data_IF_576008095805
#
_entry.id   IF_576008095805
#
_cell.length_a   1.000
_cell.length_b   1.000
_cell.length_c   1.000
_cell.angle_alpha   90.00
_cell.angle_beta   90.00
_cell.angle_gamma   90.00
#
_symmetry.space_group_name_H-M   'P 1'
#
loop_
_entity.id
_entity.type
_entity.pdbx_description
1 polymer ?
#
# COMPACT_ATOMS: atom_id res chain seq x y z
N UNK A 1 -56.91 -11.88 47.97
CA UNK A 1 -56.78 -10.46 47.70
C UNK A 1 -54.94 -10.49 47.54
N UNK A 2 -55.12 -10.77 46.60
CA UNK A 2 -53.37 -10.86 45.88
C UNK A 2 -52.86 -9.71 44.72
N UNK A 3 -51.77 -9.68 45.00
CA UNK A 3 -51.41 -8.24 43.91
C UNK A 3 -50.44 -8.50 43.49
N UNK A 4 -50.94 -8.36 42.39
CA UNK A 4 -49.79 -8.39 41.10
C UNK A 4 -47.63 -7.99 41.30
N UNK A 5 -47.62 -8.50 40.71
CA UNK A 5 -45.90 -8.12 40.98
C UNK A 5 -45.71 -7.70 39.31
N UNK A 6 -45.21 -6.28 39.37
CA UNK A 6 -44.58 -5.62 37.93
C UNK A 6 -43.33 -5.39 38.50
N UNK A 7 -42.43 -5.48 37.66
CA UNK A 7 -41.49 -5.04 37.16
C UNK A 7 -39.84 -5.73 37.04
N UNK A 8 -39.48 -6.08 35.79
CA UNK A 8 -38.18 -5.05 35.12
C UNK A 8 -37.97 -5.47 34.05
N UNK A 9 -38.59 -4.54 33.22
CA UNK A 9 -38.13 -4.78 31.58
C UNK A 9 -37.64 -3.31 31.28
N UNK A 10 -36.74 -2.67 31.88
CA UNK A 10 -36.38 -1.47 31.54
C UNK A 10 -34.85 -1.58 31.69
N UNK A 11 -33.93 -1.91 32.20
CA UNK A 11 -32.74 -1.95 31.99
C UNK A 11 -31.62 -2.68 31.15
N UNK A 12 -31.79 -3.40 30.15
CA UNK A 12 -30.94 -3.99 29.58
C UNK A 12 -31.04 -3.60 28.08
N UNK A 13 -31.70 -2.74 27.82
CA UNK A 13 -31.67 -2.23 26.02
C UNK A 13 -31.09 -0.84 26.45
N UNK A 14 -30.65 -0.31 27.14
CA UNK A 14 -29.67 0.92 26.96
C UNK A 14 -28.32 0.30 27.34
N UNK A 15 -27.62 -0.29 27.84
CA UNK A 15 -25.97 -0.98 27.98
C UNK A 15 -26.11 -1.46 26.93
N UNK A 16 -26.63 -2.01 25.49
CA UNK A 16 -26.57 -2.71 24.26
C UNK A 16 -26.49 -1.20 23.37
N UNK A 17 -27.35 -0.19 23.96
CA UNK A 17 -26.58 0.63 22.57
C UNK A 17 -25.83 1.62 23.44
N UNK A 18 -25.26 2.08 23.67
CA UNK A 18 -24.15 2.30 24.52
C UNK A 18 -22.63 1.59 24.24
N UNK A 19 -22.73 0.27 24.51
CA UNK A 19 -21.81 -0.62 24.10
C UNK A 19 -21.53 -0.24 22.30
N UNK A 20 -22.60 -0.58 21.40
CA UNK A 20 -22.48 -0.44 20.29
C UNK A 20 -22.07 0.34 19.76
N UNK A 21 -22.52 1.79 20.48
CA UNK A 21 -21.91 3.31 20.34
C UNK A 21 -20.19 3.50 20.65
N UNK A 22 -20.09 2.69 21.96
CA UNK A 22 -18.62 2.68 22.24
C UNK A 22 -17.77 1.70 20.73
N UNK A 23 -18.09 0.68 20.43
CA UNK A 23 -17.27 0.01 19.52
C UNK A 23 -17.66 0.27 18.16
N UNK A 24 -17.91 1.50 17.95
CA UNK A 24 -18.74 2.40 16.34
C UNK A 24 -17.43 3.09 16.57
N UNK A 25 -16.94 3.43 17.54
CA UNK A 25 -15.80 4.63 17.57
C UNK A 25 -14.70 3.31 17.32
N UNK A 26 -14.32 2.78 15.75
CA UNK A 26 -12.82 2.14 15.39
C UNK A 26 -12.17 3.50 15.71
N UNK A 27 -11.30 3.58 16.06
CA UNK A 27 -9.65 4.34 15.66
C UNK A 27 -9.87 5.26 14.01
N UNK A 28 -10.37 6.23 14.19
CA UNK A 28 -10.71 6.63 12.82
C UNK A 28 -9.55 7.52 12.22
N UNK A 29 -9.17 5.64 11.06
CA UNK A 29 -7.74 6.00 10.30
C UNK A 29 -8.18 7.23 9.64
N UNK A 30 -7.28 8.40 9.41
CA UNK A 30 -7.02 9.05 8.93
C UNK A 30 -6.31 9.26 7.48
N UNK A 31 -6.81 9.29 6.40
CA UNK A 31 -5.77 9.37 4.83
C UNK A 31 -5.19 10.27 5.14
N UNK A 32 -4.07 10.56 5.07
CA UNK A 32 -2.56 11.38 4.61
C UNK A 32 -2.53 12.21 3.01
N UNK A 33 -1.96 10.60 2.65
CA UNK A 33 -2.30 10.74 0.99
C UNK A 33 -2.46 9.63 0.56
N UNK A 34 -3.35 9.37 -0.27
CA UNK A 34 -3.62 8.57 -1.20
C UNK A 34 -2.75 8.69 -2.52
N UNK A 35 -2.26 7.53 -2.64
CA UNK A 35 -1.03 7.46 -3.76
C UNK A 35 -1.59 7.21 -5.30
N UNK A 36 -2.79 6.71 -5.33
CA UNK A 36 -4.08 6.43 -6.31
C UNK A 36 -4.27 7.46 -6.90
N UNK A 37 -4.57 8.58 -6.38
CA UNK A 37 -5.33 9.91 -6.41
C UNK A 37 -4.64 10.57 -6.75
N UNK A 38 -3.24 10.64 -6.09
CA UNK A 38 -1.82 11.39 -6.09
C UNK A 38 -1.20 11.49 -7.62
N UNK A 39 -1.34 9.97 -8.21
CA UNK A 39 -0.35 9.56 -9.26
C UNK A 39 0.03 10.67 -9.98
N UNK A 40 -0.73 11.63 -10.69
CA UNK A 40 -0.93 12.67 -11.32
C UNK A 40 -0.26 13.78 -11.54
N UNK A 41 0.75 13.63 -9.83
CA UNK A 41 0.92 14.65 -9.20
C UNK A 41 2.37 14.12 -8.82
N UNK A 42 2.59 12.80 -8.84
CA UNK A 42 3.84 12.14 -8.20
C UNK A 42 4.91 13.19 -8.75
N UNK A 43 5.68 13.17 -8.03
CA UNK A 43 7.35 13.67 -7.97
C UNK A 43 8.12 13.05 -8.99
N UNK A 44 7.93 11.80 -10.20
CA UNK A 44 8.93 11.42 -10.87
C UNK A 44 8.04 10.31 -10.91
N UNK A 45 8.09 9.61 -12.63
CA UNK A 45 7.22 8.23 -13.67
C UNK A 45 8.12 7.84 -14.21
N UNK A 46 8.77 6.53 -13.89
CA UNK A 46 9.26 6.49 -15.20
C UNK A 46 9.13 4.66 -15.36
N UNK A 47 9.36 4.30 -16.18
CA UNK A 47 10.21 5.15 -17.52
C UNK A 47 9.28 6.04 -18.31
N UNK A 48 7.86 6.10 -18.13
CA UNK A 48 7.04 7.29 -19.16
C UNK A 48 5.83 6.81 -18.04
N UNK A 49 4.86 8.18 -18.10
CA UNK A 49 3.60 7.81 -17.42
C UNK A 49 2.52 6.90 -18.52
N UNK A 50 3.04 6.74 -19.42
CA UNK A 50 1.66 5.76 -19.94
C UNK A 50 1.90 3.66 -19.76
N UNK A 51 3.14 4.16 -19.14
CA UNK A 51 3.31 3.13 -18.32
C UNK A 51 2.32 2.30 -17.16
N UNK A 52 1.63 3.28 -16.53
CA UNK A 52 1.25 3.61 -15.05
C UNK A 52 -0.36 3.96 -15.50
N UNK A 53 -1.35 3.29 -15.07
CA UNK A 53 -3.03 3.93 -15.31
C UNK A 53 -3.35 3.73 -14.04
N UNK A 54 -4.35 4.45 -13.71
CA UNK A 54 -5.22 4.34 -12.42
C UNK A 54 -6.78 3.38 -12.91
N UNK A 55 -6.68 2.21 -12.39
CA UNK A 55 -8.08 0.64 -13.12
C UNK A 55 -8.27 0.21 -11.39
N UNK A 56 -9.44 -0.44 -11.68
CA UNK A 56 -10.59 -1.21 -10.30
C UNK A 56 -9.72 -2.79 -11.07
N UNK A 57 -8.91 -2.95 -10.19
CA UNK A 57 -7.99 -4.16 -10.62
C UNK A 57 -8.98 -5.58 -9.77
N UNK A 58 -9.42 -6.11 -10.03
CA UNK A 58 -10.01 -7.74 -9.61
C UNK A 58 -9.23 -8.55 -9.45
N UNK A 59 -8.67 -9.32 -8.30
CA UNK A 59 -7.98 -10.24 -7.97
C UNK A 59 -8.52 -11.14 -6.64
N UNK A 60 -8.71 -13.13 -7.52
CA UNK A 60 -9.94 -13.66 -6.91
C UNK A 60 -10.87 -13.08 -5.89
N UNK A 61 -11.70 -12.00 -6.87
CA UNK A 61 -12.60 -11.89 -6.34
C UNK A 61 -13.18 -10.86 -5.64
N UNK A 62 -11.86 -9.88 -5.32
CA UNK A 62 -11.52 -8.87 -4.35
C UNK A 62 -10.83 -7.52 -5.55
N UNK A 63 -11.84 -6.73 -5.48
CA UNK A 63 -11.78 -5.67 -6.03
C UNK A 63 -11.41 -4.15 -5.57
N UNK A 64 -9.89 -3.85 -6.13
CA UNK A 64 -9.21 -2.95 -5.21
C UNK A 64 -9.31 -1.50 -6.25
N UNK A 65 -8.96 -0.53 -5.79
CA UNK A 65 -8.53 0.57 -6.82
C UNK A 65 -6.96 0.88 -6.87
N UNK A 66 -6.19 0.44 -7.83
CA UNK A 66 -5.04 0.05 -7.74
C UNK A 66 -4.27 0.93 -9.06
N UNK A 67 -2.95 1.15 -8.67
CA UNK A 67 -2.02 1.71 -9.66
C UNK A 67 -1.09 0.66 -10.40
N UNK A 68 -1.59 0.25 -11.51
CA UNK A 68 -0.98 -0.55 -12.68
C UNK A 68 0.19 -0.59 -13.42
N UNK A 69 1.46 -1.40 -13.46
CA UNK A 69 2.48 -0.65 -14.00
C UNK A 69 2.90 -1.97 -14.61
N UNK A 70 3.24 -1.41 -16.30
CA UNK A 70 3.35 -2.52 -17.13
C UNK A 70 4.37 -2.46 -17.76
N UNK A 71 5.64 -1.71 -16.87
CA UNK A 71 6.37 -2.07 -17.40
C UNK A 71 7.16 -2.31 -16.21
N UNK A 72 9.16 -2.56 -15.99
CA UNK A 72 9.69 -1.92 -14.81
C UNK A 72 10.24 -0.54 -14.66
N UNK A 73 10.19 -0.01 -13.57
CA UNK A 73 9.76 1.48 -13.31
C UNK A 73 9.97 1.67 -12.04
N UNK A 74 9.50 2.91 -11.92
CA UNK A 74 9.60 3.90 -10.84
C UNK A 74 8.01 4.81 -10.45
N UNK A 75 7.89 4.86 -9.00
CA UNK A 75 7.13 6.20 -9.22
C UNK A 75 7.70 6.87 -7.61
N UNK A 76 7.39 7.40 -7.49
CA UNK A 76 7.87 8.91 -6.51
C UNK A 76 7.45 9.77 -6.38
N UNK A 77 6.69 9.78 -4.62
CA UNK A 77 6.29 10.87 -4.16
C UNK A 77 6.96 11.45 -2.95
N UNK A 78 6.92 12.75 -2.87
CA UNK A 78 7.42 13.51 -1.70
C UNK A 78 5.99 13.86 -0.64
N UNK A 79 6.69 13.67 0.58
CA UNK A 79 5.79 14.17 1.52
C UNK A 79 6.63 14.51 3.13
N UNK A 80 6.01 14.92 3.71
CA UNK A 80 6.02 15.54 5.29
C UNK A 80 5.57 13.88 6.23
N UNK A 81 6.58 13.44 6.53
CA UNK A 81 5.72 12.06 7.36
C UNK A 81 4.96 12.44 8.30
N UNK A 82 3.73 12.28 8.79
CA UNK A 82 2.87 12.42 10.26
C UNK A 82 3.37 11.71 11.35
N UNK A 83 3.16 11.94 12.89
CA UNK A 83 3.12 11.04 13.73
C UNK A 83 2.73 10.44 13.66
N UNK A 84 3.18 8.52 13.91
CA UNK A 84 1.60 7.58 13.83
C UNK A 84 1.53 7.29 12.44
N UNK A 85 2.32 7.46 11.75
CA UNK A 85 1.91 7.41 10.50
C UNK A 85 3.01 5.77 9.81
N UNK A 86 1.36 5.10 9.35
CA UNK A 86 1.63 4.19 8.15
C UNK A 86 1.73 3.87 6.86
N UNK A 87 2.42 3.09 6.59
CA UNK A 87 1.67 2.92 5.11
C UNK A 87 1.24 1.71 4.93
N UNK A 88 0.09 1.39 4.15
CA UNK A 88 -0.70 0.50 3.77
C UNK A 88 -1.35 0.15 2.40
N UNK A 89 -1.17 -0.83 1.91
CA UNK A 89 -1.31 -0.98 0.53
C UNK A 89 -1.25 -2.70 0.37
N UNK A 90 -1.34 -3.07 -1.07
CA UNK A 90 -1.54 -4.45 -1.50
C UNK A 90 -1.29 -4.75 -2.45
N UNK A 91 -0.59 -5.70 -2.92
CA UNK A 91 0.06 -5.96 -4.09
C UNK A 91 -0.26 -7.23 -4.46
N UNK A 92 -0.21 -7.30 -5.94
CA UNK A 92 -1.02 -8.84 -6.42
C UNK A 92 -0.40 -8.11 -8.23
N UNK A 93 -1.05 -9.18 -8.77
CA UNK A 93 -0.79 -9.24 -10.04
C UNK A 93 -2.34 -9.75 -11.16
N UNK A 94 -2.68 -9.01 -11.80
CA UNK A 94 -3.88 -9.08 -12.56
C UNK A 94 -3.95 -10.58 -13.12
N UNK A 95 -5.31 -11.34 -13.04
CA UNK A 95 -5.35 -12.56 -13.35
C UNK A 95 -4.97 -12.46 -15.05
N UNK A 96 -5.00 -12.32 -16.01
CA UNK A 96 -4.71 -11.89 -17.72
C UNK A 96 -2.64 -12.77 -17.31
N UNK A 97 -2.01 -12.42 -16.32
CA UNK A 97 -0.59 -12.41 -15.99
C UNK A 97 -0.82 -14.13 -14.87
N UNK A 98 -1.89 -14.57 -14.56
CA UNK A 98 -1.42 -15.96 -14.27
C UNK A 98 -0.88 -17.23 -15.14
N UNK A 99 -1.38 -17.28 -16.17
CA UNK A 99 -1.25 -17.89 -17.10
C UNK A 99 -0.13 -18.07 -18.27
N UNK A 100 1.01 -17.22 -18.09
CA UNK A 100 1.73 -16.29 -18.78
C UNK A 100 2.89 -16.91 -18.21
N UNK A 101 3.53 -17.55 -18.91
CA UNK A 101 4.79 -18.10 -17.99
C UNK A 101 6.16 -16.74 -18.08
N UNK A 102 6.32 -16.86 -17.24
CA UNK A 102 7.07 -16.13 -16.38
C UNK A 102 7.94 -16.85 -14.90
N UNK A 103 8.80 -15.50 -14.57
CA UNK A 103 9.60 -15.62 -13.70
C UNK A 103 8.85 -14.77 -11.61
N UNK A 104 8.24 -13.73 -13.09
CA UNK A 104 7.50 -13.16 -11.66
C UNK A 104 8.33 -11.74 -11.94
N UNK A 105 7.48 -10.63 -10.90
CA UNK A 105 7.79 -9.25 -10.65
C UNK A 105 8.53 -8.68 -9.39
N UNK A 106 9.43 -8.47 -8.93
CA UNK A 106 9.30 -7.94 -7.60
C UNK A 106 9.14 -6.51 -7.19
N UNK A 107 8.77 -5.99 -6.29
CA UNK A 107 8.00 -5.00 -5.57
C UNK A 107 9.18 -4.46 -4.89
N UNK A 108 9.40 -2.90 -4.86
CA UNK A 108 10.57 -2.92 -3.46
C UNK A 108 9.58 -1.15 -2.71
N UNK A 109 9.66 -0.74 -1.90
CA UNK A 109 9.10 0.22 -1.53
C UNK A 109 10.58 0.87 -0.49
N UNK A 110 11.03 1.93 -1.22
CA UNK A 110 12.05 2.87 -0.73
C UNK A 110 11.43 4.10 -0.24
N UNK A 111 12.32 4.78 1.28
CA UNK A 111 12.42 5.75 1.79
C UNK A 111 13.51 6.22 1.81
N UNK A 112 13.33 7.59 1.34
CA UNK A 112 14.52 8.44 1.18
C UNK A 112 14.31 9.80 1.76
N UNK A 113 14.96 9.57 3.29
CA UNK A 113 15.28 10.95 3.49
C UNK A 113 15.48 12.79 2.93
N UNK A 114 15.24 13.46 3.02
CA UNK A 114 15.60 15.01 1.88
C UNK A 114 16.21 15.61 3.35
N UNK A 115 16.89 16.69 2.97
CA UNK A 115 17.78 17.69 3.54
C UNK A 115 17.06 18.75 3.92
N UNK A 116 17.73 19.86 3.85
CA UNK A 116 16.29 21.05 4.64
C UNK A 116 15.93 21.74 2.99
N UNK A 117 17.19 21.59 2.30
CA UNK A 117 16.89 21.77 0.42
C UNK A 117 16.39 21.08 -0.80
N UNK A 118 15.71 20.32 0.36
CA UNK A 118 14.66 19.07 -0.45
C UNK A 118 15.45 18.29 -1.54
N UNK A 119 16.92 17.86 -1.12
CA UNK A 119 17.58 17.31 -1.86
C UNK A 119 17.72 15.92 -1.62
N UNK A 120 18.29 15.17 -1.96
CA UNK A 120 18.19 13.72 -1.65
C UNK A 120 20.18 13.57 -0.97
N UNK A 121 19.83 13.29 0.68
CA UNK A 121 21.25 12.99 1.32
C UNK A 121 21.88 11.92 0.92
N UNK A 122 23.34 12.11 1.03
CA UNK A 122 24.20 11.49 1.04
C UNK A 122 25.18 10.87 2.25
N UNK A 123 25.75 9.32 2.17
CA UNK A 123 26.25 9.12 3.12
C UNK A 123 27.95 9.88 3.04
N UNK A 124 29.20 10.16 3.83
CA UNK A 124 30.25 10.19 3.76
C UNK A 124 31.10 9.60 2.58
N UNK A 125 30.49 8.34 2.48
CA UNK A 125 31.37 7.20 1.42
C UNK A 125 30.58 7.79 -0.09
N UNK A 126 29.58 8.64 -0.41
CA UNK A 126 28.92 8.94 -1.97
C UNK A 126 27.59 7.76 -1.57
N UNK A 127 27.33 7.06 -0.80
CA UNK A 127 26.18 6.29 -1.25
C UNK A 127 24.51 7.12 -0.71
N UNK A 128 23.47 7.39 -1.77
CA UNK A 128 22.32 7.75 -1.28
C UNK A 128 21.86 7.09 0.08
N UNK A 129 21.80 7.76 0.89
CA UNK A 129 20.97 7.22 1.87
C UNK A 129 19.44 6.81 1.62
N UNK A 130 18.93 5.52 1.41
CA UNK A 130 17.74 5.37 1.42
C UNK A 130 17.63 4.03 2.16
N UNK A 131 16.26 3.71 2.68
CA UNK A 131 15.89 2.73 3.37
C UNK A 131 15.21 2.38 2.47
N UNK A 132 15.00 0.36 2.81
CA UNK A 132 14.29 -0.22 1.81
C UNK A 132 13.47 -1.09 2.98
N UNK A 133 12.20 -0.36 2.57
CA UNK A 133 11.00 -1.01 3.76
C UNK A 133 10.32 -2.43 3.53
N UNK A 134 10.42 -2.69 1.98
CA UNK A 134 9.68 -3.50 1.57
C UNK A 134 10.75 -4.15 0.35
N UNK A 135 10.76 -5.65 0.02
CA UNK A 135 11.21 -6.03 -1.44
C UNK A 135 9.94 -7.25 -1.26
N UNK A 136 9.06 -7.90 -1.76
CA UNK A 136 8.03 -8.82 -2.77
C UNK A 136 8.25 -9.45 -3.42
N UNK A 137 8.54 -10.42 -4.16
CA UNK A 137 8.30 -11.20 -5.54
C UNK A 137 6.93 -11.68 -5.35
N UNK A 138 6.14 -11.35 -6.38
CA UNK A 138 5.16 -12.17 -6.30
C UNK A 138 5.07 -12.62 -8.43
N UNK A 139 4.69 -13.83 -7.93
CA UNK A 139 5.11 -15.04 -9.30
C UNK A 139 3.93 -16.30 -9.34
N UNK A 140 2.35 -15.70 -9.66
CA UNK A 140 0.81 -16.80 -9.73
C UNK A 140 1.44 -17.38 -10.46
N UNK A 141 1.96 -17.53 -11.60
CA UNK A 141 2.39 -18.50 -12.54
C UNK A 141 3.17 -20.15 -11.72
N UNK A 142 4.22 -19.80 -11.57
CA UNK A 142 5.15 -20.19 -10.59
C UNK A 142 5.06 -21.41 -9.22
N UNK A 143 4.00 -19.50 -8.43
CA UNK A 143 3.67 -20.15 -6.88
C UNK A 143 1.84 -19.78 -7.02
N UNK A 144 1.56 -20.71 -7.02
CA UNK A 144 -0.33 -20.39 -6.82
C UNK A 144 -0.67 -19.43 -5.54
N UNK A 145 -0.21 -19.34 -4.29
CA UNK A 145 -0.32 -18.75 -3.01
C UNK A 145 0.09 -17.18 -3.66
N UNK A 146 0.28 -16.74 -4.84
CA UNK A 146 0.58 -15.24 -5.23
C UNK A 146 -1.09 -15.19 -6.42
N UNK A 147 -2.07 -15.70 -6.60
CA UNK A 147 -2.99 -15.24 -6.75
C UNK A 147 -4.25 -14.83 -5.96
N UNK A 148 -3.51 -14.00 -5.30
CA UNK A 148 -4.28 -13.35 -4.13
C UNK A 148 -3.67 -12.29 -4.11
N UNK A 149 -4.31 -10.96 -3.23
CA UNK A 149 -3.96 -9.39 -2.63
C UNK A 149 -2.93 -10.12 -1.53
N UNK A 150 -1.41 -9.29 -1.63
CA UNK A 150 -0.85 -9.23 -0.64
C UNK A 150 -0.92 -8.50 0.62
N UNK A 151 -1.62 -8.14 1.49
CA UNK A 151 -2.02 -6.50 2.15
C UNK A 151 -0.90 -6.50 3.47
N UNK A 152 -0.36 -5.22 3.02
CA UNK A 152 1.04 -4.62 3.91
C UNK A 152 0.35 -3.98 4.71
N UNK A 153 1.36 -3.62 5.66
CA UNK A 153 1.17 -2.71 6.60
C UNK A 153 2.59 -1.83 7.10
N UNK A 154 3.30 -1.30 6.79
CA UNK A 154 4.53 -0.53 6.71
C UNK A 154 4.80 0.45 7.98
N UNK A 155 5.27 0.81 8.98
CA UNK A 155 5.52 1.40 9.82
C UNK A 155 6.09 2.96 9.33
N UNK A 156 6.00 3.70 9.35
CA UNK A 156 6.32 5.17 8.50
C UNK A 156 7.17 5.94 10.00
N UNK A 157 7.29 5.24 11.59
CA UNK A 157 6.97 6.11 12.74
C UNK A 157 8.42 7.09 12.77
N UNK A 158 9.60 5.93 12.56
CA UNK A 158 10.88 6.40 12.09
C UNK A 158 11.58 7.69 11.82
N UNK A 159 10.39 7.89 10.62
CA UNK A 159 10.37 9.06 9.66
C UNK A 159 9.70 10.47 9.89
N UNK A 160 8.83 10.32 11.15
CA UNK A 160 7.91 11.21 11.97
C UNK A 160 8.30 12.46 11.47
N UNK A 161 7.99 13.77 10.99
CA UNK A 161 8.44 14.84 11.03
C UNK A 161 9.40 15.43 10.50
N UNK A 162 9.87 14.47 9.44
CA UNK A 162 11.30 14.40 8.50
C UNK A 162 10.21 14.17 7.23
N UNK A 163 10.96 15.33 5.75
CA UNK A 163 10.64 15.33 4.30
C UNK A 163 10.82 13.93 3.68
N UNK A 164 10.11 13.66 2.95
CA UNK A 164 11.05 12.26 2.48
C UNK A 164 10.74 12.35 1.15
N UNK A 165 11.39 10.85 0.50
CA UNK A 165 10.65 10.67 -1.25
C UNK A 165 10.33 9.30 -0.27
N UNK A 166 9.14 9.26 -1.08
CA UNK A 166 8.27 7.25 -0.64
C UNK A 166 8.36 6.88 -2.20
N UNK A 167 9.42 5.91 -2.48
CA UNK A 167 9.27 5.58 -3.79
C UNK A 167 8.96 3.99 -3.96
N UNK A 168 7.97 3.78 -4.94
CA UNK A 168 7.43 2.18 -5.56
C UNK A 168 8.45 1.99 -6.46
N UNK A 169 9.07 0.70 -6.61
CA UNK A 169 9.94 0.23 -7.61
C UNK A 169 9.19 -0.88 -8.01
N UNK A 170 8.98 -0.95 -9.42
CA UNK A 170 9.01 -2.61 -9.64
C UNK A 170 9.92 -3.04 -10.97
N UNK A 171 10.43 -4.08 -10.64
CA UNK A 171 11.48 -4.96 -11.54
C UNK A 171 11.27 -6.39 -12.05
N UNK A 172 11.43 -6.88 -13.02
CA UNK A 172 11.71 -8.08 -13.19
C UNK A 172 12.17 -8.72 -11.98
N UNK A 173 11.84 -10.15 -11.87
CA UNK A 173 12.20 -10.89 -11.22
C UNK A 173 13.83 -11.13 -11.06
N UNK A 174 14.56 -10.80 -9.91
CA UNK A 174 15.95 -11.10 -9.86
C UNK A 174 16.59 -12.66 -10.60
N UNK A 175 15.95 -13.68 -10.43
CA UNK A 175 15.90 -14.95 -11.06
C UNK A 175 15.72 -14.71 -12.74
N UNK A 176 15.02 -14.38 -13.25
CA UNK A 176 15.14 -13.66 -14.79
C UNK A 176 16.40 -13.50 -15.31
N UNK A 177 16.70 -14.34 -16.04
CA UNK A 177 17.70 -14.20 -17.16
C UNK A 177 17.90 -13.21 -18.23
N UNK A 178 16.58 -13.08 -18.60
CA UNK A 178 16.55 -11.76 -19.09
C UNK A 178 15.30 -10.77 -18.32
N UNK A 179 15.59 -9.30 -19.37
CA UNK A 179 14.68 -8.20 -18.74
C UNK A 179 13.24 -8.90 -19.30
N UNK A 180 12.59 -10.23 -18.62
CA UNK A 180 11.59 -10.44 -19.46
C UNK A 180 10.36 -9.92 -18.51
N UNK A 181 9.39 -8.84 -19.11
CA UNK A 181 8.51 -7.64 -18.72
C UNK A 181 6.84 -8.54 -19.39
N UNK A 182 7.13 -10.18 -19.83
CA UNK A 182 5.57 -10.57 -20.62
C UNK A 182 5.09 -11.44 -19.24
N UNK A 183 3.84 -10.89 -19.23
CA UNK A 183 2.71 -11.26 -18.54
C UNK A 183 2.86 -10.44 -16.81
N UNK A 184 3.65 -9.26 -16.96
CA UNK A 184 4.01 -8.46 -15.67
C UNK A 184 2.63 -7.23 -15.50
N UNK A 185 1.78 -7.70 -14.96
CA UNK A 185 0.66 -6.79 -14.83
C UNK A 185 0.39 -6.84 -13.54
N UNK A 186 1.45 -6.27 -12.78
CA UNK A 186 1.77 -5.81 -11.47
C UNK A 186 0.77 -4.55 -10.82
N UNK A 187 -0.07 -4.51 -9.98
CA UNK A 187 -1.43 -3.91 -9.51
C UNK A 187 -0.59 -3.37 -7.91
N UNK A 188 -0.47 -2.42 -7.29
CA UNK A 188 -0.30 -1.69 -6.26
C UNK A 188 -1.60 -1.58 -5.53
N UNK A 189 -2.58 -1.71 -5.04
CA UNK A 189 -3.83 -1.93 -4.77
C UNK A 189 -3.51 -0.71 -3.20
N UNK A 190 -4.87 -0.20 -3.69
CA UNK A 190 -4.61 1.23 -2.25
C UNK A 190 -3.96 1.55 -1.98
N UNK A 191 -2.77 2.03 -2.47
CA UNK A 191 -1.66 2.72 -1.88
C UNK A 191 -1.91 3.87 -0.85
N UNK A 192 -1.63 3.43 0.31
CA UNK A 192 -2.17 4.92 0.83
C UNK A 192 -1.26 5.51 2.52
N UNK A 193 -0.38 6.51 2.53
CA UNK A 193 -0.36 6.76 4.14
C UNK A 193 -1.50 6.80 5.01
N UNK A 194 -1.35 6.86 6.53
CA UNK A 194 -2.40 6.69 7.26
C UNK A 194 -2.11 6.74 8.83
N UNK A 195 -2.29 7.92 9.17
CA UNK A 195 -2.39 8.26 10.69
C UNK A 195 -3.60 7.46 11.92
N UNK A 196 -3.12 7.06 12.63
CA UNK A 196 -4.19 6.56 13.59
C UNK A 196 -4.39 7.48 14.92
#
# INVERSE_FOLDING_TARGET
MTRPARFLIGGVIIGALVAGWLWSRKSGERVVLDLVEALPKAKERQPSPEYQSIVDATISGDTRKAILITAAGRIKYELTVPERAWFKLAIGMLEKGWTVAGDGVTVFLYVTPLGPDGKVTFSPEGRMIADELLSLTVNPYGNPADKLWHDLTLDLGQYAGKRVDLTLVTRPSPTSQTWDVNGDFLVWGNPRVVVN
#
